data_IF_379595366789
#
_entry.id   IF_379595366789
#
_cell.length_a   1.000
_cell.length_b   1.000
_cell.length_c   1.000
_cell.angle_alpha   90.00
_cell.angle_beta   90.00
_cell.angle_gamma   90.00
#
_symmetry.space_group_name_H-M   'P 1'
#
loop_
_entity.id
_entity.type
_entity.pdbx_description
1 polymer ?
#
# COMPACT_ATOMS: atom_id res chain seq x y z
N UNK A 1 1.46 -8.45 -26.72
CA UNK A 1 1.34 -8.47 -28.01
C UNK A 1 -0.18 -8.35 -28.43
N UNK A 2 -0.49 -7.54 -28.47
CA UNK A 2 -1.40 -6.81 -29.49
C UNK A 2 -1.77 -5.56 -28.89
N UNK A 3 -1.29 -3.98 -29.76
CA UNK A 3 -1.57 -2.73 -30.00
C UNK A 3 -3.03 -2.53 -30.90
N UNK A 4 -3.49 -2.06 -30.15
CA UNK A 4 -4.83 -0.93 -30.68
C UNK A 4 -6.04 -0.68 -30.18
N UNK A 5 -6.59 0.97 -30.26
CA UNK A 5 -6.60 2.15 -30.81
C UNK A 5 -7.74 2.65 -30.31
N UNK A 6 -7.42 3.48 -29.32
CA UNK A 6 -8.02 4.90 -28.30
C UNK A 6 -8.31 5.27 -29.37
N UNK A 7 -9.50 6.13 -29.94
CA UNK A 7 -10.41 7.16 -31.23
C UNK A 7 -10.16 8.89 -30.00
N UNK A 8 -9.53 9.47 -31.27
CA UNK A 8 -9.69 10.93 -30.71
C UNK A 8 -10.46 11.37 -32.39
N UNK A 9 -11.41 12.35 -32.02
CA UNK A 9 -12.50 12.68 -32.91
C UNK A 9 -11.78 13.77 -33.60
N UNK A 10 -11.93 14.01 -35.10
CA UNK A 10 -12.13 15.38 -35.51
C UNK A 10 -13.45 15.71 -35.98
N UNK A 11 -13.86 16.43 -35.12
CA UNK A 11 -15.07 17.63 -35.96
C UNK A 11 -14.89 18.96 -35.52
N UNK A 12 -14.60 19.51 -37.01
CA UNK A 12 -14.26 20.84 -36.94
C UNK A 12 -14.17 20.54 -38.87
N UNK A 13 -15.48 20.96 -39.43
CA UNK A 13 -16.00 22.22 -39.89
C UNK A 13 -15.71 23.16 -40.75
N UNK A 14 -15.57 22.33 -42.31
CA UNK A 14 -15.62 23.24 -43.19
C UNK A 14 -16.35 23.90 -43.90
N UNK A 15 -16.40 24.77 -43.33
CA UNK A 15 -17.66 26.30 -44.19
C UNK A 15 -16.88 26.61 -45.59
N UNK A 16 -18.09 25.99 -46.40
CA UNK A 16 -18.40 26.15 -47.89
C UNK A 16 -18.01 27.48 -47.74
N UNK A 17 -17.38 29.02 -47.67
CA UNK A 17 -17.44 30.24 -48.27
C UNK A 17 -17.43 29.77 -49.77
N UNK A 18 -18.66 30.48 -50.85
CA UNK A 18 -18.68 30.67 -52.06
C UNK A 18 -18.04 32.16 -52.22
N UNK A 19 -16.40 32.28 -52.84
CA UNK A 19 -16.35 33.20 -53.20
C UNK A 19 -15.88 33.29 -54.44
N UNK A 20 -16.97 34.02 -55.48
CA UNK A 20 -16.83 34.15 -56.61
C UNK A 20 -15.45 35.22 -57.42
N UNK A 21 -14.96 34.07 -57.68
CA UNK A 21 -13.66 34.63 -58.68
C UNK A 21 -13.93 34.78 -60.15
N UNK A 22 -14.06 35.64 -60.62
CA UNK A 22 -14.63 36.60 -61.88
C UNK A 22 -13.46 35.58 -62.87
N UNK A 23 -13.41 34.70 -63.54
CA UNK A 23 -12.75 34.42 -64.72
C UNK A 23 -12.28 35.18 -65.53
N UNK A 24 -10.90 36.00 -66.05
CA UNK A 24 -10.75 36.40 -67.38
C UNK A 24 -11.27 36.22 -68.26
N UNK A 25 -12.08 36.83 -69.42
CA UNK A 25 -12.35 36.39 -70.06
C UNK A 25 -11.34 36.00 -71.47
N UNK A 26 -11.76 34.80 -71.48
CA UNK A 26 -10.83 34.39 -73.02
C UNK A 26 -11.70 35.43 -73.98
N UNK A 27 -10.35 35.90 -74.92
CA UNK A 27 -10.43 36.29 -76.43
C UNK A 27 -11.13 35.00 -77.74
N UNK A 28 -12.25 35.35 -77.90
CA UNK A 28 -12.47 34.66 -79.36
C UNK A 28 -11.25 34.40 -79.79
N UNK A 29 -10.77 33.21 -80.61
CA UNK A 29 -9.86 33.08 -81.47
C UNK A 29 -10.68 33.19 -82.99
N UNK A 30 -10.63 34.66 -83.24
CA UNK A 30 -10.56 34.99 -84.84
C UNK A 30 -9.70 34.63 -85.58
N UNK A 31 -9.94 33.72 -86.67
CA UNK A 31 -8.94 33.81 -87.98
C UNK A 31 -7.59 33.26 -87.28
N UNK A 32 -7.35 32.27 -87.47
CA UNK A 32 -5.73 31.56 -87.99
C UNK A 32 -5.65 31.79 -89.72
N UNK A 33 -4.93 32.76 -90.13
CA UNK A 33 -4.70 32.95 -91.40
C UNK A 33 -3.69 33.75 -91.35
N UNK A 34 -2.56 34.33 -91.81
CA UNK A 34 -1.55 35.15 -92.63
C UNK A 34 -1.35 36.17 -91.53
N UNK A 35 -0.31 35.81 -90.38
CA UNK A 35 0.98 36.49 -89.96
C UNK A 35 1.56 35.83 -88.55
N UNK A 36 2.73 35.44 -89.21
CA UNK A 36 3.21 34.54 -88.51
C UNK A 36 4.88 35.04 -88.14
N UNK A 37 4.66 36.80 -88.33
CA UNK A 37 5.50 37.25 -87.61
C UNK A 37 5.05 38.42 -86.66
N UNK A 38 5.10 38.47 -85.09
CA UNK A 38 4.62 39.58 -84.24
C UNK A 38 4.65 40.61 -84.66
N UNK A 39 3.72 41.45 -84.71
CA UNK A 39 3.18 42.88 -85.15
C UNK A 39 3.97 43.91 -84.19
N UNK A 40 4.50 43.34 -82.87
CA UNK A 40 5.08 43.80 -82.39
C UNK A 40 6.22 42.99 -81.52
N UNK A 41 7.62 42.48 -81.36
CA UNK A 41 7.98 41.36 -80.52
C UNK A 41 8.28 42.12 -79.08
N UNK A 42 8.74 43.50 -79.43
CA UNK A 42 9.51 44.43 -78.36
C UNK A 42 8.47 44.79 -77.21
N UNK A 43 7.00 44.92 -77.70
CA UNK A 43 5.63 44.85 -76.63
C UNK A 43 5.63 43.99 -75.96
N UNK A 44 5.16 42.84 -76.40
CA UNK A 44 4.98 41.68 -76.04
C UNK A 44 6.78 40.91 -74.79
N UNK A 45 7.79 41.51 -75.13
CA UNK A 45 9.26 41.48 -74.21
C UNK A 45 8.60 42.67 -73.22
N UNK A 46 8.20 43.60 -73.23
CA UNK A 46 7.85 44.35 -72.36
C UNK A 46 6.95 44.12 -71.49
N UNK A 47 6.04 43.65 -71.60
CA UNK A 47 4.46 42.88 -71.53
C UNK A 47 5.52 41.93 -70.15
N UNK A 48 6.15 40.78 -70.83
CA UNK A 48 6.57 40.08 -70.58
C UNK A 48 7.31 40.44 -68.80
N UNK A 49 7.91 41.06 -69.37
CA UNK A 49 9.09 42.34 -68.12
C UNK A 49 8.23 42.68 -67.25
N UNK A 50 7.38 43.57 -67.56
CA UNK A 50 6.47 43.79 -66.39
C UNK A 50 5.55 42.99 -66.13
N UNK A 51 5.34 41.91 -66.47
CA UNK A 51 4.31 40.98 -65.80
C UNK A 51 5.17 39.80 -65.13
N UNK A 52 6.62 40.27 -64.71
CA UNK A 52 7.61 39.00 -64.58
C UNK A 52 7.87 39.63 -63.11
N UNK A 53 7.26 39.60 -62.21
CA UNK A 53 7.24 40.25 -60.85
C UNK A 53 8.15 39.74 -60.13
N UNK A 54 9.57 39.43 -59.93
CA UNK A 54 10.28 38.69 -59.22
C UNK A 54 10.26 39.45 -57.29
N UNK A 55 9.82 40.34 -57.54
CA UNK A 55 9.93 40.42 -55.94
C UNK A 55 8.69 40.25 -54.89
N UNK A 56 7.65 39.63 -55.70
CA UNK A 56 6.66 38.44 -55.08
C UNK A 56 7.38 37.54 -55.04
N UNK A 57 8.29 37.06 -55.82
CA UNK A 57 8.48 35.85 -55.75
C UNK A 57 9.94 35.68 -54.40
N UNK A 58 10.70 36.68 -54.39
CA UNK A 58 11.26 36.99 -53.44
C UNK A 58 10.51 37.07 -51.91
N UNK A 59 9.63 37.70 -51.76
CA UNK A 59 8.69 37.80 -50.30
C UNK A 59 8.60 36.68 -50.41
N UNK A 60 7.91 35.96 -50.98
CA UNK A 60 7.24 34.27 -51.08
C UNK A 60 8.64 33.73 -50.41
N UNK A 61 10.07 33.79 -50.76
CA UNK A 61 10.61 32.99 -50.05
C UNK A 61 11.38 33.12 -49.30
N UNK A 62 11.60 34.50 -48.75
CA UNK A 62 11.22 35.05 -47.56
C UNK A 62 10.40 34.71 -46.29
N UNK A 63 9.12 34.31 -46.75
CA UNK A 63 7.99 34.06 -46.08
C UNK A 63 8.32 32.64 -45.48
N UNK A 64 8.76 32.01 -46.68
CA UNK A 64 8.90 30.38 -46.83
C UNK A 64 10.15 30.09 -45.55
N UNK A 65 11.20 30.80 -45.90
CA UNK A 65 12.12 30.94 -44.74
C UNK A 65 12.44 30.94 -43.31
N UNK A 66 11.50 32.10 -43.05
CA UNK A 66 10.18 32.74 -41.81
C UNK A 66 9.56 30.85 -41.37
N UNK A 67 9.03 30.49 -41.88
CA UNK A 67 8.28 28.96 -41.76
C UNK A 67 8.90 27.72 -41.49
N UNK A 68 10.03 28.11 -42.33
CA UNK A 68 11.28 27.09 -42.19
C UNK A 68 11.95 27.20 -40.64
N UNK A 69 12.53 28.67 -40.66
CA UNK A 69 12.73 28.60 -39.25
C UNK A 69 11.95 28.62 -37.92
N UNK A 70 10.33 28.71 -38.34
CA UNK A 70 9.63 28.71 -37.32
C UNK A 70 9.01 27.04 -37.40
N UNK A 71 9.16 25.84 -38.10
CA UNK A 71 8.97 24.99 -37.89
C UNK A 71 10.13 24.20 -36.93
N UNK A 72 11.23 24.55 -37.70
CA UNK A 72 12.89 24.36 -36.97
C UNK A 72 13.18 24.45 -35.34
N UNK A 73 12.32 25.54 -35.33
CA UNK A 73 12.31 26.15 -33.29
C UNK A 73 11.26 25.20 -33.32
N UNK A 74 9.98 25.10 -33.62
CA UNK A 74 8.90 24.26 -32.72
C UNK A 74 9.77 22.76 -32.98
N UNK A 75 9.71 21.92 -33.86
CA UNK A 75 10.50 20.59 -33.94
C UNK A 75 11.52 20.66 -32.60
N UNK A 76 12.57 21.52 -32.75
CA UNK A 76 13.79 21.26 -31.64
C UNK A 76 12.84 21.28 -30.23
N UNK A 77 12.27 22.27 -29.90
CA UNK A 77 11.03 22.36 -28.67
C UNK A 77 10.64 21.15 -28.26
N UNK A 78 10.05 20.18 -28.91
CA UNK A 78 8.89 19.38 -29.31
C UNK A 78 10.09 17.73 -29.02
N UNK A 79 10.93 18.36 -29.57
CA UNK A 79 12.28 17.46 -28.99
C UNK A 79 13.02 16.87 -27.83
N UNK A 80 12.60 18.71 -27.12
CA UNK A 80 13.42 18.73 -25.47
C UNK A 80 12.58 18.25 -25.11
N UNK A 81 11.45 18.90 -24.99
CA UNK A 81 10.35 18.17 -24.23
C UNK A 81 9.93 16.87 -24.12
N UNK A 82 10.13 16.01 -25.51
CA UNK A 82 9.92 14.52 -25.51
C UNK A 82 11.28 13.67 -24.84
N UNK A 83 12.63 14.35 -24.81
CA UNK A 83 13.90 14.20 -23.87
C UNK A 83 13.46 14.49 -22.41
N UNK A 84 12.79 15.38 -22.09
CA UNK A 84 12.81 15.30 -20.60
C UNK A 84 11.30 14.64 -20.14
N UNK A 85 10.63 14.02 -21.09
CA UNK A 85 9.42 13.04 -20.76
C UNK A 85 9.98 11.59 -20.46
N UNK A 86 11.08 11.50 -21.75
CA UNK A 86 11.81 10.16 -21.55
C UNK A 86 12.96 10.14 -20.37
N UNK A 87 13.50 11.30 -19.86
CA UNK A 87 14.48 10.86 -18.55
C UNK A 87 13.50 10.66 -17.61
N UNK A 88 12.60 11.51 -17.46
CA UNK A 88 11.47 11.44 -16.24
C UNK A 88 10.74 9.95 -16.09
N UNK A 89 10.24 9.81 -17.46
CA UNK A 89 9.99 8.18 -17.23
C UNK A 89 10.91 7.27 -16.82
N UNK A 90 12.67 7.59 -17.33
CA UNK A 90 13.69 6.71 -17.12
C UNK A 90 13.80 6.24 -15.38
N UNK A 91 13.66 8.05 -15.05
CA UNK A 91 13.90 8.01 -13.46
C UNK A 91 12.34 7.02 -12.79
N UNK A 92 11.39 6.87 -13.07
CA UNK A 92 10.18 6.28 -13.12
C UNK A 92 10.49 4.60 -12.75
N UNK A 93 11.08 4.50 -14.46
CA UNK A 93 11.06 3.01 -14.26
C UNK A 93 12.50 2.56 -13.25
N UNK A 94 13.56 3.00 -13.27
CA UNK A 94 14.48 3.02 -12.37
C UNK A 94 14.27 3.19 -10.85
N UNK A 95 13.01 4.03 -10.22
CA UNK A 95 12.12 3.58 -9.31
C UNK A 95 11.70 2.41 -8.87
N UNK A 96 10.78 2.21 -9.85
CA UNK A 96 10.24 1.28 -9.64
C UNK A 96 11.28 -0.18 -9.83
N UNK A 97 11.91 -0.44 -10.63
CA UNK A 97 12.85 -1.30 -10.82
C UNK A 97 13.77 -1.57 -9.07
N UNK A 98 14.15 -0.40 -8.72
CA UNK A 98 14.57 -0.82 -6.94
C UNK A 98 13.09 -1.34 -6.04
N UNK A 99 12.25 -0.75 -6.07
CA UNK A 99 11.43 -1.37 -5.65
C UNK A 99 10.75 -2.70 -5.79
N UNK A 100 11.03 -3.29 -6.89
CA UNK A 100 10.40 -4.71 -7.00
C UNK A 100 12.24 -5.62 -6.57
N UNK A 101 13.02 -4.84 -6.69
CA UNK A 101 14.34 -5.41 -6.00
C UNK A 101 14.25 -5.73 -4.27
N UNK A 102 13.72 -4.33 -3.98
CA UNK A 102 13.38 -4.62 -2.43
C UNK A 102 12.09 -5.57 -2.15
N UNK A 103 11.07 -5.77 -2.75
CA UNK A 103 10.05 -6.35 -2.93
C UNK A 103 10.77 -8.15 -2.85
N UNK A 104 11.44 -8.33 -3.93
CA UNK A 104 11.97 -9.71 -4.49
C UNK A 104 12.66 -10.07 -3.06
N UNK A 105 13.89 -9.20 -2.39
CA UNK A 105 14.55 -8.86 -1.15
C UNK A 105 13.49 -9.47 0.32
N UNK A 106 12.25 -9.41 0.00
CA UNK A 106 11.55 -9.30 1.18
C UNK A 106 10.60 -10.47 1.25
N UNK A 107 10.44 -10.92 -0.50
CA UNK A 107 9.97 -11.96 -0.41
C UNK A 107 10.84 -13.38 0.05
N UNK A 108 11.91 -13.38 -0.36
CA UNK A 108 12.79 -14.26 -0.44
C UNK A 108 13.24 -14.02 1.43
N UNK A 109 12.93 -13.06 2.37
CA UNK A 109 13.68 -12.65 3.83
C UNK A 109 12.46 -14.09 4.50
N UNK A 110 10.89 -13.84 3.90
CA UNK A 110 10.01 -14.25 4.41
C UNK A 110 9.57 -15.70 3.88
N UNK A 111 10.30 -16.06 2.82
CA UNK A 111 10.55 -17.52 2.93
C UNK A 111 11.30 -18.17 3.23
N UNK A 112 12.65 -17.45 3.55
CA UNK A 112 13.53 -18.05 4.63
C UNK A 112 12.63 -18.57 5.63
N UNK A 113 12.58 -17.27 6.06
CA UNK A 113 11.45 -17.26 7.78
C UNK A 113 10.31 -18.30 7.57
N UNK A 114 9.80 -18.35 6.87
CA UNK A 114 8.73 -19.45 5.98
C UNK A 114 9.32 -20.83 6.34
N UNK A 115 10.51 -20.94 6.16
CA UNK A 115 11.31 -21.98 5.83
C UNK A 115 12.05 -22.56 7.30
N UNK A 116 12.51 -21.61 8.02
CA UNK A 116 12.73 -21.58 9.33
C UNK A 116 11.81 -22.05 10.23
N UNK A 117 10.22 -21.45 10.26
CA UNK A 117 9.16 -21.82 10.54
C UNK A 117 8.81 -23.10 10.67
N UNK A 118 8.92 -23.68 9.67
CA UNK A 118 8.64 -25.00 8.83
C UNK A 118 9.55 -26.09 9.58
N UNK A 119 10.85 -25.30 9.70
CA UNK A 119 12.39 -26.33 9.42
C UNK A 119 12.52 -26.64 11.41
N UNK A 120 11.48 -25.54 12.70
CA UNK A 120 11.58 -25.85 13.66
C UNK A 120 10.34 -26.98 14.21
N UNK A 121 10.72 -27.99 13.45
CA UNK A 121 10.54 -29.22 13.77
C UNK A 121 9.95 -29.76 15.79
N UNK A 122 10.89 -28.39 16.29
CA UNK A 122 9.23 -28.12 16.96
C UNK A 122 8.68 -28.51 17.73
N UNK A 123 7.73 -28.23 17.09
CA UNK A 123 6.16 -28.45 16.85
C UNK A 123 6.13 -29.64 17.09
N UNK A 124 6.78 -30.84 16.19
CA UNK A 124 6.47 -32.09 16.07
C UNK A 124 7.22 -32.69 17.40
N UNK A 125 8.13 -31.76 17.48
CA UNK A 125 8.54 -32.68 18.91
C UNK A 125 7.89 -32.29 20.40
N UNK A 126 7.54 -31.07 20.29
CA UNK A 126 6.13 -30.53 21.47
C UNK A 126 5.09 -31.46 21.34
N UNK A 127 4.63 -31.71 19.97
CA UNK A 127 3.51 -32.87 20.38
C UNK A 127 4.00 -34.28 20.93
N UNK A 128 4.79 -34.45 20.60
CA UNK A 128 5.71 -36.06 20.98
C UNK A 128 5.75 -35.53 22.46
N UNK A 129 6.27 -34.81 22.56
CA UNK A 129 6.45 -34.54 24.36
C UNK A 129 5.62 -34.27 25.30
N UNK A 130 3.89 -33.88 24.06
CA UNK A 130 2.68 -33.97 25.09
C UNK A 130 1.82 -35.45 25.05
N UNK A 131 2.38 -35.78 23.73
CA UNK A 131 1.57 -37.44 23.76
C UNK A 131 2.93 -38.24 25.05
N UNK A 132 4.18 -38.09 25.02
CA UNK A 132 5.03 -38.65 26.48
C UNK A 132 4.61 -38.23 27.93
N UNK A 133 3.97 -37.20 27.53
CA UNK A 133 3.74 -36.81 29.13
C UNK A 133 1.90 -37.06 28.98
N UNK A 134 1.10 -37.01 28.20
CA UNK A 134 -0.21 -37.65 28.65
C UNK A 134 0.24 -39.38 29.02
N UNK A 135 0.85 -40.04 28.21
CA UNK A 135 1.35 -41.29 28.44
C UNK A 135 1.62 -41.62 29.89
N UNK A 136 2.86 -40.66 30.01
CA UNK A 136 3.23 -40.68 32.01
C UNK A 136 1.90 -40.59 33.01
N UNK A 137 0.94 -39.33 32.36
CA UNK A 137 -0.01 -38.81 33.43
C UNK A 137 -0.94 -40.66 33.46
N UNK A 138 -1.21 -41.04 32.25
CA UNK A 138 -2.33 -42.07 32.20
C UNK A 138 -1.34 -43.41 33.19
N UNK A 139 -0.55 -43.50 33.19
CA UNK A 139 0.44 -44.62 33.96
C UNK A 139 0.27 -43.91 35.62
N UNK A 140 0.66 -42.56 35.64
CA UNK A 140 -0.08 -41.96 37.02
C UNK A 140 -0.84 -42.38 37.40
N UNK A 141 -1.89 -42.25 36.91
CA UNK A 141 -3.56 -42.42 37.35
C UNK A 141 -3.68 -43.86 37.35
N UNK A 142 -3.07 -44.80 36.65
CA UNK A 142 -3.08 -46.44 36.97
C UNK A 142 -2.75 -46.58 37.98
N UNK A 143 -1.28 -46.13 38.67
CA UNK A 143 -0.63 -46.21 39.66
C UNK A 143 -1.36 -45.80 40.91
N UNK A 144 -2.11 -44.64 40.54
CA UNK A 144 -3.10 -43.93 42.22
C UNK A 144 -4.28 -45.18 42.52
N UNK A 145 -4.75 -44.91 41.36
CA UNK A 145 -5.86 -46.08 40.89
C UNK A 145 -5.82 -47.06 41.94
N UNK A 146 -4.51 -47.88 41.36
CA UNK A 146 -4.15 -49.17 41.89
C UNK A 146 -3.95 -48.99 43.64
N UNK A 147 -3.07 -48.30 43.56
CA UNK A 147 -2.97 -47.70 44.97
C UNK A 147 -3.92 -47.31 46.15
N UNK A 148 -5.32 -46.64 45.49
CA UNK A 148 -6.54 -46.47 45.95
C UNK A 148 -7.01 -47.89 46.20
N UNK A 149 -7.34 -48.58 45.25
CA UNK A 149 -7.48 -49.98 45.42
C UNK A 149 -7.06 -50.51 46.19
N UNK A 150 -5.57 -50.86 47.12
CA UNK A 150 -4.27 -50.91 47.58
C UNK A 150 -5.48 -51.02 49.18
N UNK A 151 -5.56 -49.06 49.50
CA UNK A 151 -5.63 -48.95 50.46
C UNK A 151 -7.20 -48.97 50.97
N UNK A 152 -7.80 -48.57 49.73
CA UNK A 152 -9.38 -49.28 50.03
C UNK A 152 -9.60 -50.61 50.68
N UNK A 153 -9.18 -51.20 49.89
CA UNK A 153 -8.65 -53.04 50.49
C UNK A 153 -7.80 -52.94 51.61
N UNK A 154 -7.03 -52.50 52.13
CA UNK A 154 -6.31 -51.94 53.55
C UNK A 154 -7.51 -51.94 54.16
N UNK A 155 -8.10 -50.23 53.86
CA UNK A 155 -8.93 -49.91 54.74
C UNK A 155 -10.26 -50.55 55.31
N UNK A 156 -10.82 -51.40 54.46
CA UNK A 156 -11.77 -52.33 54.56
C UNK A 156 -11.64 -53.19 55.08
N UNK A 157 -10.24 -53.86 55.09
CA UNK A 157 -9.50 -54.89 56.13
C UNK A 157 -9.83 -54.38 57.85
N UNK A 158 -9.37 -53.04 58.00
CA UNK A 158 -8.53 -52.21 59.08
C UNK A 158 -9.88 -51.26 59.83
N UNK A 159 -10.77 -50.31 59.46
CA UNK A 159 -11.67 -49.75 60.09
C UNK A 159 -13.14 -49.67 59.62
N UNK A 160 -14.20 -50.30 60.34
CA UNK A 160 -15.69 -49.47 60.51
C UNK A 160 -14.63 -48.17 61.17
N UNK A 161 -14.90 -47.50 60.72
CA UNK A 161 -15.57 -45.74 61.42
C UNK A 161 -14.67 -44.79 60.25
N UNK A 162 -15.80 -43.86 60.72
CA UNK A 162 -16.14 -42.20 59.85
C UNK A 162 -15.02 -41.80 58.82
N UNK A 163 -15.82 -40.70 58.55
CA UNK A 163 -15.54 -39.47 57.68
C UNK A 163 -14.62 -39.15 56.45
N UNK A 164 -15.84 -38.20 55.62
CA UNK A 164 -15.75 -37.67 54.57
C UNK A 164 -14.58 -36.50 54.08
N UNK A 165 -13.96 -36.74 52.83
CA UNK A 165 -12.99 -36.05 52.15
C UNK A 165 -13.09 -34.69 52.43
N UNK A 166 -11.95 -33.67 52.87
CA UNK A 166 -11.81 -31.91 52.89
C UNK A 166 -11.39 -31.66 51.75
N UNK A 167 -12.21 -30.65 50.72
CA UNK A 167 -11.86 -29.56 49.90
C UNK A 167 -10.94 -28.29 50.36
N UNK A 168 -9.62 -28.62 49.88
CA UNK A 168 -8.83 -27.15 50.20
C UNK A 168 -9.90 -25.66 50.21
N UNK A 169 -9.86 -24.93 51.17
CA UNK A 169 -10.83 -23.42 51.48
C UNK A 169 -9.51 -22.94 51.86
N UNK A 170 -8.89 -22.17 50.99
CA UNK A 170 -7.70 -21.35 51.14
C UNK A 170 -8.40 -20.11 52.50
N UNK A 171 -7.65 -19.86 53.84
CA UNK A 171 -7.76 -19.23 54.78
C UNK A 171 -8.46 -17.85 55.08
N UNK A 172 -9.80 -17.76 55.34
CA UNK A 172 -10.08 -16.74 55.69
C UNK A 172 -9.28 -15.98 56.34
N UNK A 173 -8.90 -16.00 57.36
CA UNK A 173 -8.36 -15.06 58.37
C UNK A 173 -7.05 -14.11 58.26
N UNK A 174 -6.29 -14.81 56.82
CA UNK A 174 -5.39 -13.95 55.90
C UNK A 174 -6.29 -12.66 55.24
N UNK A 175 -7.38 -12.75 54.77
CA UNK A 175 -8.29 -11.78 54.03
C UNK A 175 -8.55 -10.61 55.26
N UNK A 176 -8.58 -11.01 56.77
CA UNK A 176 -9.38 -10.06 57.55
C UNK A 176 -7.87 -9.21 57.63
N UNK A 177 -7.03 -9.86 58.36
CA UNK A 177 -5.04 -9.27 58.28
C UNK A 177 -5.13 -8.08 57.51
N UNK A 178 -4.85 -8.31 56.18
CA UNK A 178 -5.11 -7.42 54.74
C UNK A 178 -6.23 -6.29 54.76
N UNK A 179 -7.28 -6.41 55.56
CA UNK A 179 -7.89 -5.90 55.55
C UNK A 179 -7.89 -4.44 56.89
N UNK A 180 -7.50 -5.17 57.58
CA UNK A 180 -7.03 -4.18 58.46
C UNK A 180 -6.40 -3.11 58.44
N UNK A 181 -5.34 -3.51 57.68
CA UNK A 181 -4.20 -1.77 57.43
C UNK A 181 -4.68 -0.92 56.53
N UNK A 182 -4.76 -0.15 56.72
CA UNK A 182 -5.54 0.83 56.07
C UNK A 182 -5.01 1.13 54.58
N UNK A 183 -3.58 1.16 54.52
CA UNK A 183 -2.43 1.66 53.31
C UNK A 183 -3.06 0.05 52.52
N UNK A 184 -3.03 -0.87 52.88
CA UNK A 184 -3.45 -2.35 52.32
C UNK A 184 -5.00 -2.27 51.62
N UNK A 185 -5.91 -1.28 52.53
CA UNK A 185 -6.87 -1.62 51.89
C UNK A 185 -7.34 -0.33 51.39
N UNK A 186 -6.35 0.75 51.19
CA UNK A 186 -6.25 2.08 49.88
C UNK A 186 -5.74 1.21 48.61
N UNK A 187 -4.89 0.47 49.02
CA UNK A 187 -4.08 -0.11 47.51
C UNK A 187 -5.12 -1.01 47.18
N UNK A 188 -5.86 -2.24 47.82
CA UNK A 188 -6.86 -2.92 46.76
C UNK A 188 -7.98 -1.83 46.18
N UNK A 189 -7.89 -0.90 47.08
CA UNK A 189 -9.68 0.07 46.39
C UNK A 189 -8.95 0.64 45.25
N UNK A 190 -7.96 1.00 45.10
CA UNK A 190 -6.97 1.77 43.75
C UNK A 190 -6.59 0.67 42.73
N UNK A 191 -6.55 0.00 42.94
CA UNK A 191 -6.68 -1.68 42.30
C UNK A 191 -8.01 -2.16 41.64
N UNK A 192 -8.61 -1.69 42.14
CA UNK A 192 -10.00 -2.30 42.42
C UNK A 192 -10.68 -1.10 41.40
N UNK A 193 -9.97 -0.13 41.70
CA UNK A 193 -10.44 1.12 40.62
C UNK A 193 -10.12 1.13 39.16
N UNK A 194 -8.54 0.55 39.28
CA UNK A 194 -7.70 0.44 37.70
C UNK A 194 -8.61 -0.73 37.25
N UNK A 195 -8.75 -2.05 37.98
CA UNK A 195 -9.33 -3.22 36.90
C UNK A 195 -10.91 -2.72 36.76
N UNK A 196 -11.80 -1.81 37.41
CA UNK A 196 -12.79 -1.36 36.55
C UNK A 196 -12.90 -0.34 35.74
N UNK A 197 -11.69 0.44 35.67
CA UNK A 197 -11.58 1.30 34.52
C UNK A 197 -10.82 0.27 32.72
N UNK A 198 -10.91 -1.04 33.29
CA UNK A 198 -10.44 -1.85 32.27
C UNK A 198 -8.89 -2.11 32.29
N UNK A 199 -7.99 -1.88 33.11
CA UNK A 199 -6.85 -2.19 33.10
C UNK A 199 -6.37 -3.11 34.11
N UNK A 200 -5.57 -4.19 33.67
CA UNK A 200 -5.47 -5.72 33.84
C UNK A 200 -3.79 -5.71 33.79
N UNK A 201 -3.14 -6.07 34.88
CA UNK A 201 -1.84 -5.97 34.93
C UNK A 201 -1.59 -7.31 34.76
N UNK A 202 -0.53 -8.38 33.94
CA UNK A 202 -0.04 -9.32 33.98
C UNK A 202 1.25 -9.31 34.24
N UNK A 203 1.93 -9.51 35.15
CA UNK A 203 2.93 -9.77 35.68
C UNK A 203 4.19 -10.37 35.73
N UNK A 204 3.27 -11.61 34.98
CA UNK A 204 4.11 -12.98 34.89
C UNK A 204 4.57 -12.89 33.74
N UNK A 205 4.17 -12.04 32.54
CA UNK A 205 4.36 -11.61 31.17
C UNK A 205 5.05 -10.29 31.07
N UNK A 206 5.42 -9.16 31.82
CA UNK A 206 5.59 -8.42 31.91
C UNK A 206 4.25 -7.03 30.95
N UNK A 207 3.23 -7.44 30.73
CA UNK A 207 3.04 -6.61 30.12
C UNK A 207 1.45 -5.97 30.64
N UNK A 208 0.64 -4.92 30.05
CA UNK A 208 -0.94 -4.50 30.71
C UNK A 208 -1.60 -4.80 29.45
N UNK A 209 -3.08 -5.22 29.84
CA UNK A 209 -4.07 -5.71 29.19
C UNK A 209 -5.23 -4.33 29.37
N UNK A 210 -5.40 -3.19 28.16
CA UNK A 210 -6.57 -2.04 28.56
C UNK A 210 -7.75 -2.64 27.44
N UNK A 211 -8.62 -3.82 28.50
CA UNK A 211 -9.70 -4.02 27.99
C UNK A 211 -10.59 -3.10 27.30
N UNK A 212 -11.34 -3.21 26.17
CA UNK A 212 -12.20 -2.05 25.66
C UNK A 212 -13.53 -3.09 25.15
N UNK A 213 -14.54 -1.81 25.27
CA UNK A 213 -16.04 -2.46 25.18
C UNK A 213 -16.38 -3.18 24.12
N UNK A 214 -15.68 -3.34 22.93
CA UNK A 214 -15.79 -3.92 21.74
C UNK A 214 -15.30 -5.57 22.49
N UNK A 215 -14.69 -6.24 23.34
CA UNK A 215 -14.04 -7.00 24.17
C UNK A 215 -12.64 -7.39 22.95
N UNK A 216 -12.26 -6.31 22.69
CA UNK A 216 -10.70 -5.90 21.90
C UNK A 216 -9.79 -5.64 22.75
N UNK A 217 -8.90 -6.11 23.35
CA UNK A 217 -7.97 -6.37 24.19
C UNK A 217 -6.77 -5.15 23.91
N UNK A 218 -6.21 -4.01 24.14
CA UNK A 218 -4.73 -4.21 23.95
C UNK A 218 -3.95 -4.28 24.79
N UNK A 219 -2.57 -4.86 24.49
CA UNK A 219 -1.63 -5.42 24.90
C UNK A 219 -0.57 -3.98 24.75
N UNK A 220 -0.10 -3.94 26.42
CA UNK A 220 1.21 -2.65 26.04
C UNK A 220 1.93 -3.52 26.87
N UNK A 221 3.41 -3.85 26.50
CA UNK A 221 4.50 -3.91 27.09
C UNK A 221 5.10 -3.45 28.41
N UNK A 222 5.58 -3.87 28.76
CA UNK A 222 6.41 -2.88 30.47
C UNK A 222 7.64 -3.17 30.29
N UNK A 223 8.08 -3.36 29.08
CA UNK A 223 9.58 -3.30 28.78
C UNK A 223 10.33 -2.13 28.91
N UNK A 224 11.50 -1.46 29.25
CA UNK A 224 12.24 -0.56 29.46
C UNK A 224 12.49 0.28 28.55
N UNK A 225 12.17 -0.04 27.35
CA UNK A 225 12.15 0.83 25.90
C UNK A 225 11.19 2.14 25.56
N UNK A 226 9.94 2.23 26.29
CA UNK A 226 9.06 3.35 26.39
C UNK A 226 9.17 4.12 27.75
N UNK A 227 9.51 5.26 27.56
CA UNK A 227 9.36 6.47 28.48
C UNK A 227 7.69 6.52 28.98
N UNK A 228 7.95 6.94 30.10
CA UNK A 228 6.65 6.28 31.17
C UNK A 228 5.63 7.71 30.62
N UNK A 229 6.00 8.76 30.48
CA UNK A 229 4.88 9.72 29.19
C UNK A 229 4.53 9.19 28.64
N UNK A 230 5.26 8.03 27.59
CA UNK A 230 4.51 7.89 26.68
C UNK A 230 3.50 6.58 27.12
N UNK A 231 3.93 5.89 28.25
CA UNK A 231 3.32 4.72 28.33
C UNK A 231 1.72 5.47 28.78
N UNK A 232 1.88 6.67 30.11
CA UNK A 232 0.87 7.08 30.79
C UNK A 232 -0.03 7.65 29.53
N UNK A 233 0.64 8.51 28.64
CA UNK A 233 -0.29 9.00 27.71
C UNK A 233 -1.35 8.49 26.72
N UNK A 234 -0.49 6.87 26.27
CA UNK A 234 -0.99 6.07 25.25
C UNK A 234 -2.15 5.39 26.17
N UNK A 235 -2.25 4.88 28.12
CA UNK A 235 -3.14 4.60 28.67
C UNK A 235 -4.52 5.18 28.62
N UNK A 236 -4.25 6.72 28.57
CA UNK A 236 -5.24 7.53 28.60
C UNK A 236 -6.04 7.52 27.92
N UNK A 237 -5.14 7.94 26.32
CA UNK A 237 -5.64 7.39 25.27
C UNK A 237 -6.52 6.79 25.18
N UNK A 238 -6.43 5.21 25.30
CA UNK A 238 -7.35 4.32 25.10
C UNK A 238 -8.05 3.78 26.01
N UNK A 239 -8.12 4.95 27.43
CA UNK A 239 -9.26 4.71 27.99
C UNK A 239 -10.01 5.60 27.74
N UNK A 240 -9.84 6.63 27.34
CA UNK A 240 -10.84 7.92 26.75
C UNK A 240 -11.79 7.36 25.55
N UNK A 241 -10.81 6.78 24.60
CA UNK A 241 -11.69 6.21 23.52
C UNK A 241 -12.55 5.01 23.78
N UNK A 242 -12.52 4.80 25.24
CA UNK A 242 -13.56 3.68 25.57
C UNK A 242 -14.68 4.05 26.13
N UNK A 243 -14.86 5.72 25.82
CA UNK A 243 -16.43 6.50 26.56
C UNK A 243 -16.62 7.02 25.76
#
# INVERSE_FOLDING_TARGET
MLIKFIAYNTKDGYHRSNKTSQQPRRPKLESMSNNNLLENPADLLRQVRENFIIEQDVESLAAIDEKASQIKAKSQEELRRSKMEISNLELQLKSKETRIGVLVNELAQVKDESQDLMGKNDLLSFVKQLDELEQSVVQLRSELDERIVTLVKGQRSSTTASEQPSGELIDDEERKDILRDTVARANILKLKLYRSLGLVIDDANGQVFIEKDNSEIDTLPLDNDLSDFFRTKYIWDRIKANR
#
